data_IF_268505868714
#
_entry.id   IF_268505868714
#
_cell.length_a   1.000
_cell.length_b   1.000
_cell.length_c   1.000
_cell.angle_alpha   90.00
_cell.angle_beta   90.00
_cell.angle_gamma   90.00
#
_symmetry.space_group_name_H-M   'P 1'
#
loop_
_entity.id
_entity.type
_entity.pdbx_description
1 polymer ?
#
# COMPACT_ATOMS: atom_id res chain seq x y z
N UNK A 1 40.03 -21.54 -21.47
CA UNK A 1 38.79 -22.02 -20.50
C UNK A 1 37.80 -20.82 -20.77
N UNK A 2 37.24 -20.56 -21.67
CA UNK A 2 36.13 -19.94 -22.01
C UNK A 2 34.76 -20.44 -20.37
N UNK A 3 34.01 -19.05 -19.96
CA UNK A 3 33.02 -19.24 -18.89
C UNK A 3 32.18 -19.45 -19.53
N UNK A 4 31.42 -20.03 -20.05
CA UNK A 4 29.87 -19.73 -20.53
C UNK A 4 28.93 -19.00 -19.82
N UNK A 5 28.27 -17.92 -20.17
CA UNK A 5 27.50 -17.63 -19.51
C UNK A 5 26.03 -18.28 -19.79
N UNK A 6 25.37 -18.53 -18.64
CA UNK A 6 24.07 -19.35 -18.27
C UNK A 6 23.57 -18.24 -19.06
N UNK A 7 22.99 -18.45 -20.21
CA UNK A 7 21.37 -17.82 -20.76
C UNK A 7 20.06 -18.24 -20.26
N UNK A 8 19.71 -16.94 -19.20
CA UNK A 8 18.56 -17.36 -18.47
C UNK A 8 17.16 -16.60 -19.86
N UNK A 9 16.41 -17.03 -20.08
CA UNK A 9 15.48 -16.67 -21.34
C UNK A 9 14.76 -15.43 -20.48
N UNK A 10 15.63 -13.81 -20.93
CA UNK A 10 14.67 -12.70 -21.05
C UNK A 10 13.51 -13.17 -21.58
N UNK A 11 12.60 -13.39 -20.73
CA UNK A 11 11.03 -13.78 -21.21
C UNK A 11 10.67 -11.90 -21.57
N UNK A 12 10.37 -11.75 -22.79
CA UNK A 12 9.75 -10.31 -23.41
C UNK A 12 8.63 -9.92 -22.55
N UNK A 13 8.78 -9.11 -21.43
CA UNK A 13 7.26 -8.92 -20.62
C UNK A 13 6.35 -8.41 -21.64
N UNK A 14 5.14 -9.32 -21.60
CA UNK A 14 3.70 -8.85 -22.58
C UNK A 14 4.02 -7.49 -22.43
N UNK A 15 3.06 -6.67 -23.75
CA UNK A 15 2.67 -5.36 -23.24
C UNK A 15 1.03 -5.53 -23.04
N UNK A 16 0.65 -6.45 -22.71
CA UNK A 16 -0.61 -6.52 -22.82
C UNK A 16 -1.24 -5.91 -21.15
N UNK A 17 -2.00 -4.77 -20.93
CA UNK A 17 -2.60 -4.45 -19.64
C UNK A 17 -3.34 -5.29 -18.53
N UNK A 18 -3.83 -6.86 -19.61
CA UNK A 18 -4.69 -7.72 -18.53
C UNK A 18 -3.71 -8.71 -18.50
N UNK A 19 -3.15 -8.78 -17.56
CA UNK A 19 -2.23 -10.87 -17.07
C UNK A 19 -3.29 -11.71 -17.33
N UNK A 20 -4.13 -11.78 -17.08
CA UNK A 20 -5.62 -12.32 -17.40
C UNK A 20 -6.74 -12.39 -16.16
N UNK A 21 -7.58 -13.21 -16.21
CA UNK A 21 -8.79 -13.53 -15.63
C UNK A 21 -9.22 -14.24 -15.25
N UNK A 22 -10.34 -14.94 -14.33
CA UNK A 22 -10.64 -16.18 -14.17
C UNK A 22 -11.96 -15.98 -12.78
N UNK A 23 -12.87 -16.37 -13.84
CA UNK A 23 -14.58 -15.96 -13.02
C UNK A 23 -15.29 -15.42 -13.87
N UNK A 24 -16.13 -14.54 -13.02
CA UNK A 24 -17.28 -13.97 -14.11
C UNK A 24 -18.57 -14.31 -14.37
N UNK A 25 -18.92 -15.44 -13.57
CA UNK A 25 -20.23 -16.39 -14.22
C UNK A 25 -21.40 -16.15 -13.23
N UNK A 26 -20.42 -15.98 -12.12
CA UNK A 26 -21.74 -16.17 -10.82
C UNK A 26 -21.17 -14.82 -9.58
N UNK A 27 -22.62 -14.12 -9.29
CA UNK A 27 -22.34 -13.05 -8.33
C UNK A 27 -21.79 -13.48 -7.32
N UNK A 28 -20.81 -12.20 -6.89
CA UNK A 28 -19.43 -12.23 -6.00
C UNK A 28 -18.83 -10.98 -6.33
N UNK A 29 -17.79 -10.65 -5.43
CA UNK A 29 -17.05 -9.57 -4.88
C UNK A 29 -16.29 -9.92 -6.59
N UNK A 30 -15.46 -8.80 -6.65
CA UNK A 30 -14.05 -8.73 -7.38
C UNK A 30 -12.99 -8.05 -6.84
N UNK A 31 -12.02 -8.89 -7.32
CA UNK A 31 -10.39 -8.86 -6.59
C UNK A 31 -9.77 -8.45 -7.82
N UNK A 32 -9.42 -7.80 -7.78
CA UNK A 32 -8.25 -6.78 -8.88
C UNK A 32 -6.83 -6.81 -8.40
N UNK A 33 -6.17 -7.89 -8.75
CA UNK A 33 -4.91 -7.39 -8.47
C UNK A 33 -4.09 -6.75 -9.27
N UNK A 34 -3.09 -5.53 -9.11
CA UNK A 34 -2.23 -4.79 -9.44
C UNK A 34 -1.25 -5.07 -9.14
N UNK A 35 -0.17 -5.23 -10.41
CA UNK A 35 1.39 -5.86 -10.13
C UNK A 35 2.24 -5.05 -11.18
N UNK A 36 2.84 -4.54 -10.79
CA UNK A 36 4.48 -3.90 -12.01
C UNK A 36 4.10 -2.37 -12.07
N UNK A 37 3.07 -1.56 -11.24
CA UNK A 37 3.45 0.25 -10.97
C UNK A 37 4.48 0.51 -10.81
N UNK A 38 5.60 -0.05 -10.30
CA UNK A 38 6.88 0.00 -10.50
C UNK A 38 7.73 -0.89 -11.65
N UNK A 39 8.40 -0.72 -12.80
CA UNK A 39 8.44 -1.74 -13.74
C UNK A 39 10.06 -2.60 -13.12
N UNK A 40 10.50 -1.94 -12.50
CA UNK A 40 11.64 -2.94 -11.35
C UNK A 40 11.31 -4.21 -10.71
N UNK A 41 9.77 -3.87 -10.40
CA UNK A 41 8.96 -4.73 -9.74
C UNK A 41 7.91 -6.04 -9.98
N UNK A 42 8.95 -6.61 -11.22
CA UNK A 42 8.28 -8.07 -11.97
C UNK A 42 7.66 -8.87 -11.03
N UNK A 43 7.87 -8.85 -9.77
CA UNK A 43 7.39 -10.64 -8.57
C UNK A 43 5.97 -10.59 -8.97
N UNK A 44 5.56 -9.53 -8.69
CA UNK A 44 4.02 -9.78 -8.54
C UNK A 44 3.12 -10.31 -9.98
N UNK A 45 3.56 -9.69 -11.22
CA UNK A 45 3.69 -10.30 -12.52
C UNK A 45 3.77 -12.06 -12.35
N UNK A 46 4.71 -12.30 -12.13
CA UNK A 46 5.25 -13.87 -12.08
C UNK A 46 4.24 -14.70 -11.35
N UNK A 47 3.59 -13.85 -9.95
CA UNK A 47 3.17 -14.55 -8.57
C UNK A 47 1.71 -14.28 -9.40
N UNK A 48 1.15 -13.77 -10.23
CA UNK A 48 -0.32 -13.50 -10.51
C UNK A 48 -0.92 -14.61 -11.94
N UNK A 49 0.67 -14.95 -12.26
CA UNK A 49 0.39 -15.47 -14.05
C UNK A 49 0.50 -16.81 -12.87
N UNK A 50 1.01 -17.30 -11.83
CA UNK A 50 0.94 -18.78 -11.44
C UNK A 50 -0.12 -18.94 -10.75
N UNK A 51 -0.93 -17.89 -9.88
CA UNK A 51 -2.34 -17.97 -9.42
C UNK A 51 -3.37 -18.13 -10.74
N UNK A 52 -3.55 -17.59 -12.26
CA UNK A 52 -4.43 -17.42 -13.12
C UNK A 52 -3.92 -19.10 -13.64
N UNK A 53 -2.75 -19.13 -13.71
CA UNK A 53 -2.48 -21.01 -14.72
C UNK A 53 -3.48 -21.82 -13.59
N UNK A 54 -3.11 -21.99 -12.57
CA UNK A 54 -3.57 -22.41 -11.60
C UNK A 54 -4.85 -22.58 -11.29
N UNK A 55 -5.88 -21.44 -11.80
CA UNK A 55 -7.01 -21.41 -11.61
C UNK A 55 -7.70 -22.02 -13.00
N UNK A 56 -7.08 -21.77 -14.18
CA UNK A 56 -7.63 -21.80 -15.36
C UNK A 56 -7.44 -23.92 -15.61
N UNK A 57 -6.40 -24.17 -15.05
CA UNK A 57 -5.88 -25.64 -14.83
C UNK A 57 -6.91 -26.67 -14.27
N UNK A 58 -7.16 -25.77 -13.15
CA UNK A 58 -8.05 -26.77 -12.05
C UNK A 58 -9.45 -26.63 -12.16
N UNK A 59 -9.46 -25.30 -12.76
CA UNK A 59 -11.07 -24.81 -12.76
C UNK A 59 -12.13 -24.90 -11.10
N UNK A 60 -11.72 -24.36 -9.85
CA UNK A 60 -12.63 -24.27 -9.38
C UNK A 60 -13.96 -23.57 -9.02
N UNK A 61 -14.43 -23.73 -8.30
CA UNK A 61 -16.40 -22.80 -8.20
C UNK A 61 -15.61 -21.60 -7.72
N UNK A 62 -15.41 -20.42 -8.34
CA UNK A 62 -15.04 -18.95 -8.21
C UNK A 62 -15.91 -18.00 -7.65
N UNK A 63 -16.53 -17.57 -6.71
CA UNK A 63 -17.44 -16.72 -6.68
C UNK A 63 -16.75 -15.34 -7.22
N UNK A 64 -17.47 -14.86 -8.11
CA UNK A 64 -17.23 -13.38 -8.38
C UNK A 64 -16.00 -13.88 -9.77
N UNK A 65 -15.57 -12.39 -9.43
CA UNK A 65 -14.39 -12.75 -10.60
C UNK A 65 -12.94 -11.98 -10.38
N UNK A 66 -11.67 -12.98 -10.46
CA UNK A 66 -10.45 -12.24 -10.14
C UNK A 66 -9.51 -12.00 -11.48
N UNK A 67 -9.35 -10.92 -11.12
CA UNK A 67 -8.67 -9.80 -12.73
C UNK A 67 -6.98 -9.06 -12.22
N UNK A 68 -6.22 -9.65 -12.87
CA UNK A 68 -4.87 -9.84 -12.53
C UNK A 68 -4.24 -8.24 -13.72
N UNK A 69 -3.74 -6.89 -13.52
CA UNK A 69 -3.40 -6.02 -14.70
C UNK A 69 -1.65 -5.77 -14.20
N UNK A 70 -1.50 -5.63 -15.29
CA UNK A 70 0.13 -4.67 -15.17
C UNK A 70 0.00 -3.12 -15.02
N UNK A 71 0.57 -2.67 -14.75
CA UNK A 71 0.74 -1.23 -13.53
C UNK A 71 1.13 -0.17 -14.37
N UNK A 72 2.50 -0.21 -14.67
CA UNK A 72 3.01 0.67 -15.82
C UNK A 72 3.65 -0.19 -16.91
N UNK A 73 3.23 -0.37 -18.38
CA UNK A 73 3.68 -1.11 -19.22
C UNK A 73 4.79 -0.55 -19.80
N UNK A 74 5.30 0.38 -20.05
CA UNK A 74 6.48 1.02 -20.27
C UNK A 74 7.46 1.17 -19.55
N UNK A 75 7.05 1.05 -18.16
CA UNK A 75 8.45 0.70 -17.10
C UNK A 75 8.84 -0.31 -17.01
N UNK A 76 7.88 -1.16 -16.94
CA UNK A 76 8.21 -2.98 -17.11
C UNK A 76 9.15 -3.43 -17.95
N UNK A 77 8.92 -2.82 -19.45
CA UNK A 77 9.51 -3.63 -20.16
C UNK A 77 11.19 -3.11 -20.30
N UNK A 78 11.25 -1.74 -19.46
CA UNK A 78 12.74 -1.11 -19.21
C UNK A 78 13.23 -1.56 -17.91
N UNK A 79 12.15 -2.24 -17.16
CA UNK A 79 13.05 -2.58 -16.01
C UNK A 79 13.37 -0.97 -14.73
N UNK A 80 12.50 -0.18 -15.14
CA UNK A 80 12.69 1.05 -14.59
C UNK A 80 11.88 1.10 -13.60
N UNK A 81 12.01 2.02 -12.46
CA UNK A 81 10.84 2.45 -11.36
C UNK A 81 10.11 2.57 -12.22
N UNK A 82 10.09 3.68 -12.62
CA UNK A 82 9.03 4.64 -13.83
C UNK A 82 10.04 5.22 -14.86
N UNK A 83 9.24 6.15 -15.82
CA UNK A 83 10.01 6.91 -17.18
C UNK A 83 10.07 8.10 -16.45
N UNK A 84 9.01 8.76 -16.36
CA UNK A 84 8.73 10.52 -16.07
C UNK A 84 8.88 10.68 -14.33
N UNK A 85 7.44 9.69 -13.81
CA UNK A 85 7.55 10.42 -12.65
C UNK A 85 7.10 8.75 -11.75
N UNK A 86 7.25 8.88 -10.81
CA UNK A 86 6.35 8.00 -9.38
C UNK A 86 5.03 7.68 -9.73
N UNK A 87 4.29 6.25 -11.08
CA UNK A 87 2.80 6.34 -11.15
C UNK A 87 1.95 6.46 -9.63
N UNK A 88 2.71 5.62 -8.68
CA UNK A 88 1.86 5.33 -7.43
C UNK A 88 2.28 6.41 -6.33
N UNK A 89 2.33 8.01 -6.57
CA UNK A 89 1.92 9.18 -6.17
C UNK A 89 1.09 10.52 -7.52
N UNK A 90 0.61 10.05 -8.44
CA UNK A 90 -0.02 10.52 -8.86
C UNK A 90 -2.00 10.47 -8.81
N UNK A 91 -1.99 9.47 -7.88
CA UNK A 91 -3.78 9.22 -7.87
C UNK A 91 -4.97 10.26 -6.76
N UNK A 92 -4.58 11.45 -7.08
CA UNK A 92 -5.42 12.46 -6.58
C UNK A 92 -6.33 12.99 -7.69
N UNK A 93 -7.62 13.28 -7.14
CA UNK A 93 -9.15 13.48 -7.57
C UNK A 93 -8.96 14.67 -8.40
N UNK A 94 -7.63 15.68 -8.24
CA UNK A 94 -7.71 17.08 -8.62
C UNK A 94 -6.88 16.51 -10.33
N UNK A 95 -5.51 15.58 -9.99
CA UNK A 95 -5.15 14.97 -11.04
C UNK A 95 -5.77 14.23 -11.89
N UNK A 96 -6.54 13.42 -11.51
CA UNK A 96 -7.64 12.61 -12.17
C UNK A 96 -8.32 13.10 -12.89
N UNK A 97 -8.95 14.43 -12.67
CA UNK A 97 -9.96 15.26 -13.03
C UNK A 97 -9.16 16.16 -14.44
N UNK A 98 -7.84 16.66 -14.42
CA UNK A 98 -7.12 17.17 -14.75
C UNK A 98 -7.02 16.33 -16.10
N UNK A 99 -6.77 14.92 -15.76
CA UNK A 99 -6.71 14.19 -16.91
C UNK A 99 -7.63 13.73 -17.99
N UNK A 100 -8.86 13.91 -17.31
CA UNK A 100 -10.12 14.02 -17.90
C UNK A 100 -10.52 15.25 -18.28
N UNK A 101 -10.27 16.10 -18.50
CA UNK A 101 -10.70 17.31 -19.20
C UNK A 101 -10.29 17.46 -20.59
N UNK A 102 -11.35 17.67 -21.42
CA UNK A 102 -11.02 17.45 -23.12
C UNK A 102 -10.45 18.67 -22.91
N UNK A 103 -8.98 18.45 -24.30
CA UNK A 103 -8.07 19.32 -24.38
C UNK A 103 -6.59 19.01 -24.03
N UNK A 104 -6.29 18.47 -23.11
CA UNK A 104 -5.11 18.75 -22.49
C UNK A 104 -4.60 16.76 -23.31
N UNK A 105 -3.85 16.86 -23.84
CA UNK A 105 -3.37 15.83 -24.00
C UNK A 105 -1.70 15.12 -22.97
N UNK A 106 -2.01 13.73 -22.75
CA UNK A 106 -0.97 13.39 -21.88
C UNK A 106 0.24 13.70 -22.16
N UNK A 107 1.33 14.29 -20.95
CA UNK A 107 2.56 15.33 -21.49
C UNK A 107 3.26 14.23 -20.95
N UNK A 108 3.33 13.34 -20.25
CA UNK A 108 4.07 12.17 -19.41
C UNK A 108 3.60 10.64 -19.96
N UNK A 109 4.75 9.62 -20.17
CA UNK A 109 4.80 7.97 -20.27
C UNK A 109 3.37 8.19 -19.20
N UNK A 110 4.11 8.01 -17.65
CA UNK A 110 2.62 7.87 -16.49
C UNK A 110 1.48 8.56 -16.68
N UNK A 111 1.34 9.56 -17.51
CA UNK A 111 0.07 9.98 -17.75
C UNK A 111 -0.80 9.39 -18.93
N UNK A 112 -0.37 8.36 -19.83
CA UNK A 112 -0.97 7.94 -20.54
C UNK A 112 -1.03 6.42 -19.29
N UNK A 113 -0.24 5.49 -19.07
CA UNK A 113 -0.52 4.75 -17.87
C UNK A 113 -1.58 5.30 -16.75
N UNK A 114 -1.88 6.24 -16.06
CA UNK A 114 -2.75 6.55 -15.59
C UNK A 114 -4.28 6.94 -15.95
N UNK A 115 -4.13 6.77 -16.94
CA UNK A 115 -5.67 7.03 -17.71
C UNK A 115 -5.88 5.46 -18.28
N UNK A 116 -4.94 4.92 -18.45
CA UNK A 116 -5.05 3.20 -19.33
C UNK A 116 -6.03 2.43 -18.07
N UNK A 117 -4.87 2.56 -17.12
CA UNK A 117 -4.92 1.96 -15.86
C UNK A 117 -6.62 2.38 -14.74
N UNK A 118 -6.34 3.30 -14.75
CA UNK A 118 -7.61 4.00 -13.99
C UNK A 118 -9.16 3.43 -15.15
N UNK A 119 -8.79 3.13 -16.41
CA UNK A 119 -10.29 2.90 -17.07
C UNK A 119 -10.04 1.44 -16.79
N UNK A 120 -9.28 1.03 -17.16
CA UNK A 120 -9.20 -0.70 -16.82
C UNK A 120 -9.97 -1.22 -15.52
N UNK A 121 -9.15 -0.43 -14.47
CA UNK A 121 -9.97 -0.80 -12.93
C UNK A 121 -11.21 -0.40 -13.12
N UNK A 122 -11.81 0.53 -13.35
CA UNK A 122 -12.73 1.19 -13.47
C UNK A 122 -13.86 0.09 -14.12
N UNK A 123 -13.59 -0.66 -15.26
CA UNK A 123 -14.58 -1.38 -15.60
C UNK A 123 -14.74 -2.80 -15.28
N UNK A 124 -13.57 -3.15 -14.41
CA UNK A 124 -13.70 -4.74 -13.57
C UNK A 124 -14.35 -4.21 -12.51
N UNK A 125 -14.53 -2.89 -11.64
CA UNK A 125 -15.35 -2.62 -10.46
C UNK A 125 -16.45 -2.28 -10.88
N UNK A 126 -16.86 -1.24 -11.88
CA UNK A 126 -18.11 -1.03 -12.47
C UNK A 126 -19.19 -1.88 -12.40
N UNK A 127 -19.28 -3.57 -12.52
CA UNK A 127 -19.96 -4.70 -12.80
C UNK A 127 -20.00 -4.99 -11.47
N UNK A 128 -19.48 -4.75 -10.38
CA UNK A 128 -19.35 -5.22 -9.04
C UNK A 128 -20.56 -4.47 -8.06
N UNK A 129 -21.25 -5.32 -7.30
CA UNK A 129 -22.76 -4.58 -6.89
C UNK A 129 -22.04 -3.75 -5.46
N UNK A 130 -20.86 -3.45 -5.46
CA UNK A 130 -20.73 -2.65 -3.73
C UNK A 130 -19.53 -3.69 -3.25
N UNK A 131 -18.82 -4.49 -3.73
CA UNK A 131 -17.51 -5.30 -3.02
C UNK A 131 -16.66 -5.48 -4.03
N UNK A 132 -15.91 -4.72 -4.31
CA UNK A 132 -14.18 -4.74 -4.99
C UNK A 132 -13.25 -4.73 -3.93
N UNK A 133 -12.35 -6.06 -4.10
CA UNK A 133 -11.45 -5.58 -3.39
C UNK A 133 -10.11 -5.24 -4.21
N UNK A 134 -8.85 -4.41 -3.68
CA UNK A 134 -7.67 -4.32 -4.57
C UNK A 134 -6.46 -4.69 -3.82
N UNK A 135 -5.98 -5.44 -4.21
CA UNK A 135 -4.51 -5.57 -3.59
C UNK A 135 -3.15 -5.54 -4.79
N UNK A 136 -2.37 -4.11 -4.14
CA UNK A 136 -1.28 -3.51 -5.17
C UNK A 136 -0.15 -4.91 -4.95
N UNK A 137 0.34 -5.44 -5.67
CA UNK A 137 1.48 -5.98 -5.21
C UNK A 137 3.06 -5.85 -5.68
N UNK A 138 4.07 -5.51 -4.18
CA UNK A 138 5.16 -4.61 -4.55
C UNK A 138 6.04 -5.36 -4.08
N UNK A 139 7.38 -5.03 -4.00
CA UNK A 139 8.38 -5.84 -3.59
C UNK A 139 9.54 -3.99 -3.09
N UNK A 140 10.39 -4.27 -2.66
CA UNK A 140 11.04 -3.20 -1.54
C UNK A 140 12.65 -3.63 -2.31
N UNK A 141 13.43 -2.17 -1.91
CA UNK A 141 14.47 -1.95 -2.50
C UNK A 141 15.43 -2.65 -1.36
N UNK A 142 15.42 -2.17 -0.16
CA UNK A 142 16.37 -3.06 0.67
C UNK A 142 15.74 -4.55 1.04
N UNK A 143 16.55 -5.68 1.73
CA UNK A 143 16.01 -6.67 2.58
C UNK A 143 14.52 -6.44 3.65
N UNK A 144 13.50 -6.82 3.23
CA UNK A 144 12.65 -7.09 3.80
C UNK A 144 11.89 -8.21 4.12
N UNK A 145 11.45 -8.24 5.35
CA UNK A 145 10.06 -8.98 5.73
C UNK A 145 8.94 -8.60 4.89
N UNK A 146 7.79 -9.54 4.63
CA UNK A 146 6.93 -8.83 3.89
C UNK A 146 5.84 -8.19 5.08
N UNK A 147 4.91 -7.32 4.50
CA UNK A 147 4.43 -6.53 5.31
C UNK A 147 2.78 -5.76 3.87
N UNK A 148 2.24 -5.15 5.13
CA UNK A 148 0.90 -4.83 4.11
C UNK A 148 0.58 -3.11 4.41
N UNK A 149 0.26 -2.65 3.78
CA UNK A 149 0.41 -1.09 3.71
C UNK A 149 -1.17 -0.96 3.43
N UNK A 150 -1.64 -0.07 4.34
CA UNK A 150 -3.09 -0.01 4.03
C UNK A 150 -3.61 1.46 4.47
N UNK A 151 -5.01 1.89 3.74
CA UNK A 151 -5.78 2.87 4.49
C UNK A 151 -6.30 2.51 5.54
N UNK A 152 -6.28 2.80 6.95
CA UNK A 152 -6.67 2.54 8.45
C UNK A 152 -8.29 2.47 8.37
N UNK A 153 -9.13 1.70 7.35
CA UNK A 153 -10.72 1.87 7.39
C UNK A 153 -10.51 -0.09 8.55
N UNK A 154 -11.90 -0.24 8.74
CA UNK A 154 -12.14 -1.46 9.60
C UNK A 154 -12.34 -2.66 8.83
N UNK A 155 -12.62 -2.27 7.47
CA UNK A 155 -12.31 -3.10 5.96
C UNK A 155 -11.15 -3.41 5.88
N UNK A 156 -10.68 -2.68 5.50
CA UNK A 156 -9.28 -2.97 5.00
C UNK A 156 -8.30 -3.59 6.14
N UNK A 157 -8.29 -3.13 7.62
CA UNK A 157 -8.05 -3.90 8.71
C UNK A 157 -8.12 -5.22 8.28
N UNK A 158 -9.49 -5.77 8.45
CA UNK A 158 -10.10 -6.88 8.00
C UNK A 158 -9.43 -7.89 6.89
N UNK A 159 -9.09 -7.09 6.00
CA UNK A 159 -8.59 -8.06 4.57
C UNK A 159 -7.34 -8.04 4.80
N UNK A 160 -6.33 -7.09 4.97
CA UNK A 160 -4.73 -6.67 5.32
C UNK A 160 -4.44 -7.78 6.17
N UNK A 161 -5.36 -8.01 7.57
CA UNK A 161 -5.01 -8.90 8.48
C UNK A 161 -4.90 -10.58 8.01
N UNK A 162 -6.08 -10.94 6.82
CA UNK A 162 -6.42 -12.13 6.38
C UNK A 162 -4.78 -12.27 5.36
N UNK A 163 -4.09 -11.78 5.51
CA UNK A 163 -2.56 -11.75 4.55
C UNK A 163 -1.74 -12.32 5.47
N UNK A 164 -2.18 -12.53 6.60
CA UNK A 164 -0.84 -12.81 7.53
C UNK A 164 0.40 -12.07 7.38
N UNK A 165 0.52 -10.37 7.06
CA UNK A 165 1.59 -10.19 7.41
C UNK A 165 1.68 -8.76 7.97
N UNK A 166 2.78 -7.90 8.43
CA UNK A 166 2.53 -7.26 9.29
C UNK A 166 1.94 -6.17 8.80
N UNK A 167 1.15 -5.42 9.62
CA UNK A 167 0.56 -4.07 9.13
C UNK A 167 1.62 -2.69 9.73
N UNK A 168 1.40 -2.11 8.46
CA UNK A 168 2.08 -0.52 8.42
C UNK A 168 0.88 0.22 8.58
N UNK A 169 0.80 1.04 9.91
CA UNK A 169 -0.50 2.29 10.14
C UNK A 169 0.69 3.50 9.51
N UNK A 170 -0.30 4.46 9.09
CA UNK A 170 -0.22 6.02 9.67
C UNK A 170 0.91 6.18 8.40
N UNK A 171 1.48 5.11 7.52
CA UNK A 171 2.52 5.93 6.41
C UNK A 171 1.74 6.11 5.08
N UNK A 172 0.30 6.12 5.02
CA UNK A 172 -1.04 6.52 3.99
C UNK A 172 -0.95 8.36 4.23
N UNK A 173 -0.24 8.56 5.37
CA UNK A 173 -1.04 10.03 5.70
C UNK A 173 0.54 10.91 5.45
N UNK A 174 1.44 9.95 5.29
CA UNK A 174 2.97 10.79 4.77
C UNK A 174 2.89 10.20 2.93
N UNK A 175 1.87 9.51 2.58
CA UNK A 175 2.47 8.75 1.03
C UNK A 175 0.62 9.81 0.50
N UNK A 176 1.22 10.68 -0.08
CA UNK A 176 -0.09 10.93 -1.13
C UNK A 176 -0.06 11.01 -2.56
N UNK A 177 -1.31 10.76 -2.60
CA UNK A 177 -1.36 10.10 -4.15
C UNK A 177 -1.76 9.02 -4.61
N UNK A 178 -1.24 7.65 -4.23
CA UNK A 178 -1.40 6.48 -3.69
C UNK A 178 -2.73 5.67 -4.26
N UNK A 179 -3.16 4.93 -5.58
CA UNK A 179 -4.21 4.47 -5.90
C UNK A 179 -4.77 3.64 -4.78
N UNK A 180 -4.07 3.03 -4.36
CA UNK A 180 -4.67 2.10 -3.19
C UNK A 180 -5.61 3.09 -2.26
N UNK A 181 -5.43 4.09 -2.13
CA UNK A 181 -6.04 5.17 -1.41
C UNK A 181 -7.16 5.55 -2.16
N UNK A 182 -6.47 5.95 -3.67
CA UNK A 182 -7.97 6.44 -4.69
C UNK A 182 -9.01 5.83 -4.73
N UNK A 183 -8.91 4.53 -4.83
CA UNK A 183 -9.66 3.50 -4.58
C UNK A 183 -10.74 2.90 -3.27
N UNK A 184 -9.88 3.34 -2.11
CA UNK A 184 -10.62 3.13 -0.77
C UNK A 184 -11.20 4.16 -0.52
N UNK A 185 -10.83 5.26 -1.25
CA UNK A 185 -11.68 6.61 -0.90
C UNK A 185 -13.55 6.34 -1.83
N UNK A 186 -13.44 5.48 -3.04
CA UNK A 186 -14.54 5.25 -3.67
C UNK A 186 -14.95 4.17 -2.70
N UNK A 187 -14.92 3.22 -1.76
CA UNK A 187 -15.45 2.10 -1.25
C UNK A 187 -14.84 0.88 -1.68
N UNK A 188 -13.91 1.05 -2.01
CA UNK A 188 -13.03 -0.48 -2.09
C UNK A 188 -12.31 -1.19 -1.09
N UNK A 189 -11.79 -2.01 -0.99
CA UNK A 189 -11.53 -2.68 -0.03
C UNK A 189 -9.89 -2.76 -0.17
N UNK A 190 -9.25 -1.84 0.13
CA UNK A 190 -7.54 -2.00 -0.90
C UNK A 190 -6.36 -2.10 0.16
N UNK A 191 -5.58 -2.47 0.02
CA UNK A 191 -4.20 -2.95 0.55
C UNK A 191 -3.04 -2.97 -0.61
N UNK A 192 -1.95 -2.56 -0.12
CA UNK A 192 -0.99 -2.72 -0.71
C UNK A 192 0.13 -3.72 -0.16
N UNK A 193 0.44 -4.73 -0.87
CA UNK A 193 1.18 -5.82 -0.66
C UNK A 193 2.75 -5.79 -0.76
N UNK A 194 3.95 -5.96 0.18
CA UNK A 194 5.10 -5.81 -0.05
C UNK A 194 5.69 -7.17 -0.24
N UNK A 195 6.34 -8.04 -0.83
CA UNK A 195 6.71 -9.03 -1.06
C UNK A 195 8.04 -9.38 -0.19
N UNK A 196 9.19 -8.28 -0.19
CA UNK A 196 10.40 -8.46 0.11
C UNK A 196 10.85 -8.12 -0.95
N UNK A 197 12.26 -8.27 -0.95
CA UNK A 197 13.41 -7.34 -1.89
C UNK A 197 12.99 -7.96 -3.25
N UNK A 198 13.39 -6.63 -4.37
CA UNK A 198 12.94 -6.61 -5.86
C UNK A 198 13.53 -8.14 -6.38
N UNK A 199 14.74 -8.61 -5.92
CA UNK A 199 15.60 -9.51 -6.84
C UNK A 199 15.51 -11.04 -6.21
N UNK A 200 14.74 -11.60 -5.13
CA UNK A 200 14.73 -12.50 -4.78
C UNK A 200 13.61 -13.50 -5.18
N UNK A 201 14.03 -14.28 -5.31
CA UNK A 201 13.09 -15.83 -5.72
C UNK A 201 11.51 -15.72 -4.65
N UNK A 202 12.28 -15.87 -3.49
CA UNK A 202 10.81 -16.02 -2.29
C UNK A 202 10.07 -14.48 -2.59
N UNK A 203 10.26 -13.33 -3.00
CA UNK A 203 9.21 -12.66 -3.56
C UNK A 203 7.72 -13.03 -4.05
N UNK A 204 8.25 -13.78 -5.40
CA UNK A 204 6.91 -14.27 -6.11
C UNK A 204 6.29 -15.52 -5.11
N UNK A 205 7.34 -15.96 -4.34
CA UNK A 205 6.25 -17.30 -3.77
C UNK A 205 5.21 -16.37 -2.48
N UNK A 206 6.09 -15.41 -1.97
CA UNK A 206 5.58 -14.48 -1.21
C UNK A 206 4.45 -13.52 -1.48
N UNK A 207 4.33 -13.15 -3.31
CA UNK A 207 2.92 -12.55 -4.02
C UNK A 207 2.12 -13.29 -4.29
N UNK A 208 2.25 -14.57 -4.82
CA UNK A 208 1.56 -15.90 -5.11
C UNK A 208 0.88 -16.26 -3.34
N UNK A 209 1.46 -16.32 -2.53
CA UNK A 209 0.85 -16.43 -1.55
C UNK A 209 -0.19 -15.24 -0.82
N UNK A 210 -0.15 -14.07 -0.68
CA UNK A 210 -0.70 -12.90 -0.71
C UNK A 210 -1.98 -13.01 -1.28
N UNK A 211 -1.80 -13.32 -2.99
CA UNK A 211 -3.04 -13.25 -3.82
C UNK A 211 -4.16 -14.07 -3.22
N UNK A 212 -3.65 -15.60 -2.27
CA UNK A 212 -3.97 -16.54 -2.88
C UNK A 212 -5.10 -16.22 -1.47
N UNK A 213 -4.39 -15.99 -0.81
CA UNK A 213 -5.09 -14.87 0.99
C UNK A 213 -5.86 -14.05 0.51
N UNK A 214 -5.67 -13.40 -0.50
CA UNK A 214 -7.07 -12.24 -0.83
C UNK A 214 -8.04 -12.44 -1.62
N UNK A 215 -8.13 -13.72 -2.63
CA UNK A 215 -9.03 -14.46 -3.09
C UNK A 215 -9.96 -15.40 -1.53
N UNK A 216 -9.27 -15.56 -0.85
CA UNK A 216 -10.28 -16.23 0.41
C UNK A 216 -10.67 -15.03 1.49
N UNK A 217 -9.49 -13.67 1.56
CA UNK A 217 -10.42 -12.63 2.32
C UNK A 217 -11.53 -12.23 1.49
N UNK A 218 -11.56 -11.87 0.49
CA UNK A 218 -12.64 -11.35 -0.47
C UNK A 218 -13.89 -12.45 -0.45
N UNK A 219 -13.45 -13.54 0.02
CA UNK A 219 -14.36 -14.68 0.22
C UNK A 219 -14.95 -15.85 -0.79
N UNK A 220 -14.32 -15.54 -1.99
CA UNK A 220 -14.31 -16.19 -3.45
C UNK A 220 -13.65 -17.38 -3.71
N UNK A 221 -13.24 -18.16 -2.52
CA UNK A 221 -12.87 -19.53 -2.64
C UNK A 221 -13.24 -19.91 -1.01
N UNK A 222 -13.53 -20.83 -0.86
CA UNK A 222 -13.50 -21.57 0.73
C UNK A 222 -11.68 -22.30 0.53
N UNK A 223 -11.49 -22.27 1.86
CA UNK A 223 -9.98 -22.96 2.36
C UNK A 223 -9.83 -23.98 1.55
N UNK A 224 -10.84 -25.36 1.34
CA UNK A 224 -10.30 -26.50 1.09
C UNK A 224 -10.37 -26.17 -0.71
N UNK A 225 -10.52 -25.46 -1.47
CA UNK A 225 -10.30 -25.09 -2.81
C UNK A 225 -9.20 -24.71 -3.22
N UNK A 226 -8.59 -23.87 -2.20
CA UNK A 226 -7.17 -23.60 -2.38
C UNK A 226 -5.90 -24.00 -2.08
N UNK A 227 -5.09 -24.05 -2.53
CA UNK A 227 -3.83 -25.41 -2.55
C UNK A 227 -3.22 -24.95 -1.70
N UNK A 228 -2.77 -25.59 -1.04
CA UNK A 228 -1.54 -25.42 0.06
C UNK A 228 -1.49 -24.26 0.85
N UNK A 229 -2.88 -23.93 1.38
CA UNK A 229 -2.92 -22.79 2.16
C UNK A 229 -2.56 -22.14 3.44
N UNK A 230 -2.43 -23.60 4.41
CA UNK A 230 -1.88 -23.53 5.62
C UNK A 230 0.00 -23.69 5.20
N UNK A 231 0.22 -23.64 4.23
CA UNK A 231 2.07 -23.72 4.01
C UNK A 231 1.94 -22.33 3.56
N UNK A 232 0.96 -21.85 3.10
CA UNK A 232 1.23 -20.44 2.35
C UNK A 232 1.21 -19.52 3.70
N UNK A 233 0.31 -19.31 4.44
CA UNK A 233 0.13 -18.70 5.61
C UNK A 233 1.79 -18.95 6.58
N UNK A 234 2.05 -20.39 7.10
CA UNK A 234 3.23 -20.32 7.61
C UNK A 234 4.55 -19.65 6.88
N UNK A 235 4.32 -19.68 5.64
CA UNK A 235 5.46 -18.71 4.93
C UNK A 235 5.87 -17.32 4.97
N UNK A 236 4.65 -16.56 4.82
CA UNK A 236 4.51 -15.38 5.46
C UNK A 236 4.98 -15.06 7.14
N UNK A 237 4.29 -15.79 7.77
CA UNK A 237 4.50 -15.47 9.17
C UNK A 237 6.25 -16.28 9.63
N UNK A 238 6.55 -17.01 8.89
CA UNK A 238 7.93 -17.81 8.69
C UNK A 238 8.92 -16.34 8.45
N UNK A 239 8.57 -15.45 7.37
CA UNK A 239 9.04 -14.09 6.25
C UNK A 239 9.11 -13.48 7.15
N UNK A 240 7.78 -13.03 8.58
CA UNK A 240 8.07 -12.04 9.18
C UNK A 240 8.49 -12.11 10.49
N UNK A 241 9.11 -13.18 10.68
CA UNK A 241 9.30 -13.52 12.05
C UNK A 241 10.39 -12.66 13.01
N UNK A 242 10.27 -11.82 14.20
CA UNK A 242 10.48 -10.81 14.32
C UNK A 242 10.30 -9.26 14.59
N UNK A 243 9.16 -9.33 13.54
CA UNK A 243 8.33 -8.49 13.21
C UNK A 243 7.52 -8.13 14.28
N UNK A 244 6.65 -7.00 14.52
CA UNK A 244 5.64 -6.94 15.27
C UNK A 244 4.53 -7.06 14.38
N UNK A 245 3.47 -7.62 14.90
CA UNK A 245 2.09 -8.00 14.03
C UNK A 245 1.75 -6.52 12.93
N UNK A 246 1.50 -5.04 14.20
CA UNK A 246 1.18 -3.69 13.95
C UNK A 246 2.01 -3.51 14.26
N UNK A 247 2.76 -2.06 13.45
CA UNK A 247 3.48 -0.70 13.56
C UNK A 247 2.63 0.32 13.22
N UNK A 248 3.06 1.57 13.50
CA UNK A 248 2.59 2.78 13.11
C UNK A 248 4.11 3.70 12.81
N UNK A 249 3.87 4.36 11.51
CA UNK A 249 4.58 5.73 11.52
C UNK A 249 4.84 6.50 12.67
N UNK A 250 6.33 6.65 12.94
CA UNK A 250 6.57 7.77 13.98
C UNK A 250 6.54 9.14 13.55
N UNK A 251 7.68 8.55 12.85
CA UNK A 251 8.61 9.98 12.15
C UNK A 251 8.74 9.66 10.68
N UNK A 252 8.77 10.95 9.91
CA UNK A 252 9.39 10.71 8.50
C UNK A 252 10.59 11.29 7.75
N UNK A 253 11.70 11.20 7.54
CA UNK A 253 13.14 11.83 6.92
C UNK A 253 12.57 11.91 5.71
N UNK A 254 11.57 12.91 5.08
CA UNK A 254 11.67 13.43 3.49
C UNK A 254 13.07 14.28 3.37
N UNK A 255 12.94 14.36 1.84
CA UNK A 255 14.24 14.88 1.20
C UNK A 255 13.66 16.00 0.31
N UNK A 256 14.07 17.22 -0.24
CA UNK A 256 13.30 17.92 -1.44
C UNK A 256 14.57 17.74 -2.12
N UNK A 257 14.15 18.38 -3.15
CA UNK A 257 14.75 18.31 -4.52
C UNK A 257 16.00 18.98 -4.48
N UNK A 258 17.06 18.69 -4.70
CA UNK A 258 18.47 18.68 -4.90
C UNK A 258 19.02 18.26 -3.14
N UNK A 259 18.58 17.78 -2.81
CA UNK A 259 19.32 17.20 -1.45
C UNK A 259 20.06 16.01 -1.87
N UNK A 260 21.10 15.73 -1.42
CA UNK A 260 22.10 14.46 -1.30
C UNK A 260 22.21 13.70 0.20
N UNK A 261 21.57 12.95 -0.50
CA UNK A 261 21.54 11.86 0.58
C UNK A 261 22.12 10.53 0.52
N UNK A 262 22.66 9.93 1.42
CA UNK A 262 23.06 8.74 1.31
C UNK A 262 22.82 7.98 2.83
N UNK A 263 22.28 7.30 2.42
CA UNK A 263 21.70 5.77 3.58
C UNK A 263 22.97 5.05 4.11
N UNK A 264 23.28 4.71 5.33
CA UNK A 264 24.63 4.31 5.96
C UNK A 264 23.89 2.76 4.80
N UNK A 265 25.19 2.18 4.94
CA UNK A 265 24.89 0.26 4.62
C UNK A 265 24.71 -0.49 5.91
N UNK A 266 23.71 -1.52 5.50
CA UNK A 266 23.24 -2.82 6.44
C UNK A 266 22.27 -2.09 7.18
N UNK A 267 20.64 -1.35 6.82
CA UNK A 267 19.91 -1.56 7.81
C UNK A 267 19.18 -1.98 6.63
N UNK A 268 18.01 -2.89 7.29
CA UNK A 268 16.99 -3.81 7.04
C UNK A 268 15.25 -3.34 7.60
N UNK A 269 14.26 -3.63 6.77
CA UNK A 269 13.37 -3.02 7.30
C UNK A 269 12.79 -3.65 8.21
N UNK A 270 12.44 -2.58 9.35
CA UNK A 270 11.89 -3.02 10.77
C UNK A 270 13.23 -3.48 11.54
N UNK A 271 14.60 -2.94 11.30
CA UNK A 271 15.61 -2.76 12.18
C UNK A 271 15.81 -2.04 13.14
N UNK A 272 15.52 -2.63 14.58
CA UNK A 272 15.80 -2.16 15.73
C UNK A 272 16.90 -0.72 15.99
N UNK A 273 16.28 0.61 16.09
CA UNK A 273 17.47 1.65 16.13
C UNK A 273 17.19 2.01 17.44
N UNK A 274 18.05 2.76 18.17
CA UNK A 274 18.37 4.02 19.15
C UNK A 274 18.32 5.08 19.09
N UNK A 275 17.65 5.77 19.82
CA UNK A 275 17.78 7.61 19.91
C UNK A 275 19.53 7.55 19.94
N UNK A 276 19.41 8.32 18.57
CA UNK A 276 21.11 8.94 18.27
C UNK A 276 21.63 7.77 17.48
N UNK A 277 21.29 6.98 16.74
CA UNK A 277 21.73 6.18 16.09
C UNK A 277 22.19 6.72 14.71
N UNK A 278 23.38 6.83 14.03
CA UNK A 278 23.50 7.60 12.99
C UNK A 278 22.77 6.74 11.71
N UNK A 279 22.03 6.94 10.93
CA UNK A 279 21.28 6.55 9.90
C UNK A 279 22.10 7.00 8.29
N UNK A 280 21.73 8.22 8.55
CA UNK A 280 22.67 8.24 7.19
C UNK A 280 22.90 9.38 7.10
N UNK A 281 23.39 10.24 5.85
CA UNK A 281 24.12 11.39 5.94
C UNK A 281 23.26 12.56 4.68
N UNK A 282 22.93 13.39 5.20
CA UNK A 282 21.61 14.28 4.35
C UNK A 282 23.02 15.50 4.33
N UNK A 283 23.19 15.91 3.07
CA UNK A 283 23.98 17.45 2.64
C UNK A 283 25.26 17.81 3.56
N UNK A 284 26.04 16.56 3.38
CA UNK A 284 26.98 16.29 4.35
C UNK A 284 26.85 16.26 6.17
N UNK A 285 25.57 16.34 6.31
CA UNK A 285 25.53 15.80 7.77
C UNK A 285 24.91 14.79 8.02
N UNK A 286 25.16 14.34 9.35
CA UNK A 286 24.78 13.16 9.58
C UNK A 286 23.27 13.11 10.23
N UNK A 287 22.36 12.11 9.74
CA UNK A 287 21.02 11.84 10.13
C UNK A 287 20.73 11.07 11.52
N UNK A 288 20.33 11.39 12.50
CA UNK A 288 20.10 9.92 13.51
C UNK A 288 19.07 9.82 13.64
N UNK A 289 18.77 9.03 14.34
CA UNK A 289 17.09 8.31 14.39
C UNK A 289 16.59 9.00 15.91
N UNK A 290 15.59 10.03 15.93
CA UNK A 290 14.86 10.77 16.60
C UNK A 290 14.54 10.16 18.42
N UNK A 291 14.14 9.10 18.07
CA UNK A 291 13.55 7.79 19.55
C UNK A 291 14.09 6.08 18.71
N UNK A 292 13.83 5.63 20.15
CA UNK A 292 14.07 4.13 20.26
C UNK A 292 12.62 3.49 19.14
N UNK A 293 13.33 3.09 18.49
CA UNK A 293 12.46 2.69 17.42
C UNK A 293 12.78 1.83 15.98
N UNK A 294 12.16 1.35 15.26
CA UNK A 294 12.49 0.35 14.17
C UNK A 294 12.85 1.62 12.24
N UNK A 295 13.73 1.89 11.95
CA UNK A 295 13.96 1.94 10.65
C UNK A 295 13.51 1.15 9.40
N UNK A 296 12.54 2.34 8.36
CA UNK A 296 11.71 1.54 7.61
C UNK A 296 12.09 2.13 6.11
N UNK A 297 11.68 1.56 5.20
CA UNK A 297 12.09 1.84 4.37
C UNK A 297 13.37 2.69 3.70
N UNK A 298 14.50 2.20 4.49
CA UNK A 298 15.62 3.11 4.18
C UNK A 298 15.83 3.20 2.25
N UNK A 299 16.19 4.28 2.05
CA UNK A 299 16.35 4.86 0.83
C UNK A 299 18.45 4.32 0.44
N UNK A 300 18.01 3.07 -1.02
CA UNK A 300 18.67 2.33 -0.86
C UNK A 300 19.46 2.68 -2.60
N UNK A 301 18.26 2.77 -2.62
CA UNK A 301 17.85 3.26 -4.53
C UNK A 301 18.31 4.89 -4.75
N UNK A 302 18.62 5.08 -6.25
CA UNK A 302 18.85 6.23 -6.68
C UNK A 302 17.69 7.44 -6.87
N UNK A 303 16.40 6.86 -6.42
CA UNK A 303 14.94 7.86 -6.77
C UNK A 303 14.41 7.58 -5.35
N UNK A 304 14.15 8.65 -4.74
CA UNK A 304 12.98 8.56 -3.87
C UNK A 304 13.06 10.13 -2.99
N UNK A 305 11.93 10.36 -2.56
CA UNK A 305 11.00 11.23 -1.75
C UNK A 305 11.25 11.13 -0.36
N UNK A 306 11.96 10.09 -0.53
CA UNK A 306 11.83 9.82 1.57
C UNK A 306 13.40 9.03 2.23
N UNK A 307 14.29 9.47 2.68
CA UNK A 307 15.27 8.61 3.25
C UNK A 307 14.64 7.46 4.05
N UNK A 308 14.03 7.33 4.89
CA UNK A 308 13.75 6.21 5.75
C UNK A 308 12.28 7.05 6.43
N UNK A 309 11.75 6.02 7.29
CA UNK A 309 10.93 6.44 8.35
C UNK A 309 10.94 5.46 9.56
N UNK A 310 10.73 6.32 10.50
CA UNK A 310 10.46 5.33 11.84
C UNK A 310 9.52 4.82 12.16
N UNK A 311 9.55 3.23 12.54
CA UNK A 311 8.16 2.99 13.15
C UNK A 311 8.25 2.69 14.09
N UNK A 312 7.07 2.21 14.65
CA UNK A 312 7.34 1.58 16.36
C UNK A 312 6.04 0.27 16.83
N UNK A 313 6.12 -0.62 17.51
CA UNK A 313 5.00 -1.55 17.67
C UNK A 313 3.50 -1.11 18.09
N UNK A 314 2.24 -1.16 17.55
CA UNK A 314 1.25 -0.43 18.26
C UNK A 314 0.84 -1.56 19.31
N UNK A 315 0.38 -1.02 20.40
CA UNK A 315 -0.02 -2.14 20.99
C UNK A 315 -1.29 -2.70 20.98
N UNK A 316 -1.57 -3.94 21.28
CA UNK A 316 -2.85 -4.60 21.09
C UNK A 316 -4.31 -4.11 21.41
N UNK A 317 -3.88 -3.54 22.69
CA UNK A 317 -5.23 -2.59 23.81
C UNK A 317 -5.31 -1.55 22.96
N UNK A 318 -4.47 -0.70 22.36
CA UNK A 318 -4.96 0.40 21.27
C UNK A 318 -5.77 0.26 19.88
N UNK A 319 -5.75 -0.70 19.50
CA UNK A 319 -6.19 -1.52 18.43
C UNK A 319 -7.59 -2.16 18.76
N UNK A 320 -7.58 -3.07 19.62
CA UNK A 320 -9.46 -2.93 20.23
C UNK A 320 -9.67 -1.87 20.82
N UNK A 321 -9.51 -0.86 21.74
CA UNK A 321 -10.17 0.29 21.55
C UNK A 321 -10.60 0.93 20.64
N UNK A 322 -9.32 0.99 19.52
CA UNK A 322 -10.01 1.49 18.42
C UNK A 322 -10.91 1.31 17.86
N UNK A 323 -10.94 -0.31 17.61
CA UNK A 323 -12.06 -0.93 16.65
C UNK A 323 -13.34 -1.01 17.67
N UNK A 324 -13.41 -0.78 19.34
CA UNK A 324 -14.82 -0.58 19.87
C UNK A 324 -15.16 1.10 19.74
N UNK A 325 -14.40 1.89 19.52
CA UNK A 325 -14.70 3.14 19.91
C UNK A 325 -15.74 3.46 18.10
N UNK A 326 -14.61 3.04 17.38
CA UNK A 326 -15.04 3.04 15.66
C UNK A 326 -16.67 2.47 15.38
N UNK A 327 -16.68 1.04 16.21
CA UNK A 327 -18.25 0.46 15.96
C UNK A 327 -19.10 1.19 15.97
N UNK A 328 -18.94 1.92 17.53
CA UNK A 328 -19.68 2.72 18.29
C UNK A 328 -20.12 3.86 17.47
N UNK A 329 -19.72 4.19 16.75
CA UNK A 329 -20.20 5.50 15.86
C UNK A 329 -19.65 6.72 16.72
N UNK A 330 -18.93 7.01 17.60
CA UNK A 330 -18.43 7.73 18.58
C UNK A 330 -17.67 8.78 17.49
N UNK A 331 -17.14 8.82 16.00
CA UNK A 331 -17.12 9.62 15.05
C UNK A 331 -18.49 10.25 14.54
N UNK A 332 -19.89 10.37 15.22
CA UNK A 332 -20.85 11.06 14.74
C UNK A 332 -21.26 12.21 15.87
N UNK A 333 -20.47 12.14 16.97
CA UNK A 333 -19.97 12.90 18.35
C UNK A 333 -19.04 14.11 18.44
N UNK A 334 -17.75 13.65 17.43
CA UNK A 334 -16.77 14.00 17.77
C UNK A 334 -16.54 15.94 17.70
N UNK A 335 -17.47 16.34 16.63
CA UNK A 335 -17.69 17.70 16.71
C UNK A 335 -18.23 18.52 17.94
N UNK A 336 -18.42 17.96 19.09
CA UNK A 336 -18.52 18.45 20.26
C UNK A 336 -17.42 18.54 21.31
N UNK A 337 -16.75 18.01 20.65
CA UNK A 337 -15.60 18.29 21.76
C UNK A 337 -14.83 19.65 22.19
N UNK A 338 -14.07 19.91 22.89
CA UNK A 338 -14.00 21.54 22.60
C UNK A 338 -13.06 21.90 21.80
N UNK A 339 -12.92 23.03 21.18
CA UNK A 339 -12.03 23.36 20.09
C UNK A 339 -12.27 22.50 19.16
N UNK A 340 -13.11 21.55 18.79
CA UNK A 340 -13.34 21.02 17.57
C UNK A 340 -14.12 21.95 16.88
N UNK A 341 -14.19 21.86 15.56
CA UNK A 341 -15.29 22.69 14.70
C UNK A 341 -14.91 21.85 13.02
N UNK A 342 -16.29 21.47 12.58
CA UNK A 342 -15.98 20.59 11.48
C UNK A 342 -15.56 22.13 10.31
N UNK A 343 -15.11 21.35 9.24
CA UNK A 343 -14.25 22.34 8.17
C UNK A 343 -15.66 22.66 7.50
N UNK A 344 -15.30 24.46 6.79
CA UNK A 344 -16.49 24.45 6.03
C UNK A 344 -16.65 24.09 4.51
N UNK A 345 -15.26 23.69 3.98
CA UNK A 345 -15.54 23.13 2.12
C UNK A 345 -15.57 21.76 2.58
N UNK A 346 -14.76 20.78 3.23
CA UNK A 346 -14.81 19.59 3.41
C UNK A 346 -15.09 19.00 4.36
N UNK A 347 -16.28 17.56 3.93
CA UNK A 347 -17.41 16.47 4.53
C UNK A 347 -16.13 15.98 5.52
N UNK A 348 -16.78 15.68 6.34
CA UNK A 348 -15.82 14.58 7.54
C UNK A 348 -14.60 15.34 7.93
N UNK A 349 -14.61 16.53 7.77
CA UNK A 349 -13.41 16.99 8.15
C UNK A 349 -13.32 18.14 9.30
N UNK A 350 -12.59 18.19 10.42
CA UNK A 350 -12.48 19.15 11.64
C UNK A 350 -11.15 19.74 11.55
N UNK A 351 -11.66 21.36 12.18
CA UNK A 351 -10.34 21.84 12.83
C UNK A 351 -10.63 21.48 14.01
N UNK A 352 -9.18 21.44 14.73
CA UNK A 352 -8.45 21.55 15.82
C UNK A 352 -7.64 22.59 16.11
N UNK A 353 -7.99 23.40 17.28
CA UNK A 353 -7.81 24.44 17.82
C UNK A 353 -7.20 24.18 18.82
N UNK A 354 -5.51 23.73 19.11
CA UNK A 354 -4.44 23.72 20.00
C UNK A 354 -4.88 24.38 21.25
N UNK A 355 -4.76 25.63 20.86
CA UNK A 355 -5.16 26.55 22.27
C UNK A 355 -6.22 25.76 23.60
N UNK A 356 -7.15 25.24 22.92
CA UNK A 356 -8.35 25.26 23.70
C UNK A 356 -8.67 23.62 23.74
N UNK A 357 -8.28 22.88 22.82
CA UNK A 357 -7.88 21.23 22.59
C UNK A 357 -7.18 20.83 23.43
N UNK A 358 -7.74 19.52 24.99
CA UNK A 358 -6.69 18.77 25.50
C UNK A 358 -6.14 18.39 24.87
N UNK A 359 -4.42 18.36 25.09
CA UNK A 359 -3.60 17.22 24.25
C UNK A 359 -4.22 15.79 23.99
N UNK A 360 -5.36 14.78 24.99
CA UNK A 360 -6.07 14.02 24.22
C UNK A 360 -6.90 13.92 22.68
N UNK A 361 -7.38 15.24 22.69
CA UNK A 361 -8.20 15.34 22.00
C UNK A 361 -7.63 14.43 20.30
N UNK A 362 -6.48 15.04 20.12
CA UNK A 362 -5.76 14.48 18.98
C UNK A 362 -5.40 12.65 18.98
N UNK A 363 -5.36 12.10 20.07
CA UNK A 363 -5.01 10.63 20.12
C UNK A 363 -6.50 10.34 19.96
N UNK A 364 -7.79 10.68 20.35
CA UNK A 364 -9.30 10.32 19.76
C UNK A 364 -9.38 10.89 18.59
N UNK A 365 -8.59 11.35 17.68
CA UNK A 365 -8.85 11.72 16.35
C UNK A 365 -8.33 10.32 15.57
N UNK A 366 -6.39 10.20 16.12
CA UNK A 366 -6.20 8.64 16.03
C UNK A 366 -6.90 7.75 16.27
N UNK A 367 -7.47 7.56 17.22
CA UNK A 367 -8.76 6.30 17.75
C UNK A 367 -9.69 5.76 16.78
N UNK A 368 -10.25 6.71 16.13
CA UNK A 368 -10.78 7.16 15.08
C UNK A 368 -10.98 6.64 14.21
N UNK A 369 -9.11 6.33 13.13
CA UNK A 369 -8.58 6.23 12.19
C UNK A 369 -8.78 7.17 11.36
N UNK A 370 -8.46 9.02 12.26
CA UNK A 370 -8.68 10.02 11.46
C UNK A 370 -7.47 10.52 10.69
N UNK A 371 -7.51 10.88 9.25
CA UNK A 371 -5.96 11.52 8.81
C UNK A 371 -5.58 12.82 9.31
N UNK A 372 -4.56 12.80 9.72
CA UNK A 372 -4.31 14.60 9.97
C UNK A 372 -3.68 14.96 8.77
N UNK A 373 -3.85 16.17 8.18
CA UNK A 373 -3.58 16.55 7.35
C UNK A 373 -2.59 18.09 7.91
N UNK A 374 -2.16 18.50 7.04
CA UNK A 374 -0.91 19.73 7.04
C UNK A 374 -2.17 21.06 7.90
N UNK A 375 -1.25 21.74 8.89
CA UNK A 375 -2.00 22.50 9.71
C UNK A 375 -2.33 24.24 8.70
N UNK A 376 -3.77 24.56 9.49
CA UNK A 376 -4.19 25.61 8.32
C UNK A 376 -4.22 27.03 9.88
N UNK A 377 -3.61 28.02 9.23
CA UNK A 377 -3.40 29.35 10.42
C UNK A 377 -2.91 29.15 11.27
N UNK A 378 -2.70 27.70 11.85
CA UNK A 378 -1.89 27.56 13.44
C UNK A 378 -2.46 26.62 13.88
N UNK A 379 -3.84 25.91 13.28
CA UNK A 379 -4.73 24.81 14.13
C UNK A 379 -4.51 23.73 12.71
N UNK A 380 -4.71 22.38 13.70
CA UNK A 380 -4.54 21.02 13.57
C UNK A 380 -6.02 20.69 12.48
N UNK A 381 -5.83 20.05 11.40
CA UNK A 381 -6.79 19.54 10.46
C UNK A 381 -7.12 17.87 10.45
N UNK A 382 -8.16 16.97 10.63
CA UNK A 382 -8.43 16.01 10.48
C UNK A 382 -9.65 15.64 9.55
N UNK A 383 -9.08 14.56 8.94
CA UNK A 383 -10.41 13.87 8.24
C UNK A 383 -11.05 12.76 8.91
N UNK A 384 -11.95 12.46 9.04
CA UNK A 384 -12.89 11.25 9.45
C UNK A 384 -13.02 10.43 7.86
N UNK A 385 -12.26 9.19 8.04
CA UNK A 385 -12.42 8.22 6.93
C UNK A 385 -13.79 7.61 7.25
N UNK A 386 -14.18 6.98 6.04
CA UNK A 386 -15.79 6.60 5.86
C UNK A 386 -15.23 5.21 6.13
N UNK A 387 -16.42 4.83 7.55
CA UNK A 387 -16.61 3.81 8.12
C UNK A 387 -18.14 3.07 7.73
N UNK A 388 -18.07 2.37 6.23
CA UNK A 388 -19.52 2.04 5.71
C UNK A 388 -19.09 0.29 5.89
#
# INVERSE_FOLDING_TARGET
MTHAKTNEPDSAISTDRVIGRYGGDTLGPTLVCITGLHGNEPAGVAAATRVLDYLHKHKPALRGEFVALRGNLTALSRRERYIDRDLNRQWTQERLAALAAPGDAPQSVEDREQIALNAAISREIEHAPGRFFLLDVHTTSSVSAPFVILHDSLRNRAFARALCAPLVLGLEESLEGTITDHFSERGGVCAAFECGRHDDAVSVELGEAALWLGIRAADMLDAGDIPHIAEMRARIHAAASGVPPVVEVLARHALERGDAYVMRPGFRNFDIVRRGQALGLHNGHDVAAAADSRVFMPLYQALGTEAFFLVQPVARFWLWLSGVVRRAGFSRIIGWLPGVRPHALRPRTFVVNPLIARIAVAEIFHLLGAREHESEHGRRVFSLRREE
#
